data_IF_134699049203
#
_entry.id   IF_134699049203
#
_cell.length_a   1.000
_cell.length_b   1.000
_cell.length_c   1.000
_cell.angle_alpha   90.00
_cell.angle_beta   90.00
_cell.angle_gamma   90.00
#
_symmetry.space_group_name_H-M   'P 1'
#
loop_
_entity.id
_entity.type
_entity.pdbx_description
1 polymer ?
#
# COMPACT_ATOMS: atom_id res chain seq x y z
N UNK A 1 52.77 -3.92 -45.53
CA UNK A 1 52.23 -3.45 -44.21
C UNK A 1 50.74 -4.24 -43.80
N UNK A 2 50.64 -5.11 -42.99
CA UNK A 2 49.95 -5.59 -42.43
C UNK A 2 49.28 -5.17 -41.49
N UNK A 3 47.79 -4.81 -41.19
CA UNK A 3 46.81 -3.77 -40.24
C UNK A 3 46.45 -5.31 -39.48
N UNK A 4 46.54 -4.77 -38.44
CA UNK A 4 45.84 -6.08 -37.78
C UNK A 4 44.66 -5.38 -36.17
N UNK A 5 43.76 -5.81 -36.96
CA UNK A 5 42.16 -5.15 -36.26
C UNK A 5 42.28 -6.14 -35.18
N UNK A 6 42.56 -5.58 -33.74
CA UNK A 6 42.62 -5.97 -32.44
C UNK A 6 40.90 -5.68 -32.34
N UNK A 7 40.18 -7.08 -32.32
CA UNK A 7 38.63 -6.98 -31.76
C UNK A 7 38.36 -7.06 -30.26
N UNK A 8 38.22 -6.10 -29.90
CA UNK A 8 38.29 -5.91 -28.47
C UNK A 8 36.87 -6.78 -28.07
N UNK A 9 36.44 -8.05 -26.94
CA UNK A 9 35.73 -8.69 -26.70
C UNK A 9 34.55 -7.77 -25.55
N UNK A 10 33.44 -7.91 -26.31
CA UNK A 10 32.41 -7.91 -25.16
C UNK A 10 32.59 -8.26 -23.78
N UNK A 11 32.59 -7.05 -22.96
CA UNK A 11 32.71 -8.35 -21.39
C UNK A 11 30.83 -8.44 -21.49
N UNK A 12 30.38 -9.41 -21.62
CA UNK A 12 28.86 -10.08 -21.04
C UNK A 12 28.74 -9.05 -19.56
N UNK A 13 27.74 -8.34 -19.42
CA UNK A 13 27.19 -7.93 -18.59
C UNK A 13 26.47 -8.63 -17.69
N UNK A 14 27.18 -9.19 -16.76
CA UNK A 14 26.06 -10.44 -15.60
C UNK A 14 24.83 -9.79 -15.58
N UNK A 15 23.96 -10.21 -15.84
CA UNK A 15 22.25 -9.01 -15.77
C UNK A 15 22.31 -9.95 -14.54
N UNK A 16 22.76 -9.30 -13.25
CA UNK A 16 22.05 -10.09 -11.90
C UNK A 16 20.61 -10.00 -11.53
N UNK A 17 20.15 -11.05 -11.94
CA UNK A 17 18.46 -11.15 -11.78
C UNK A 17 18.48 -10.81 -10.17
N UNK A 18 18.00 -9.61 -10.36
CA UNK A 18 17.10 -8.65 -9.51
C UNK A 18 15.94 -9.67 -8.67
N UNK A 19 15.58 -10.37 -8.13
CA UNK A 19 14.90 -10.74 -7.27
C UNK A 19 13.75 -10.38 -6.79
N UNK A 20 12.80 -9.29 -7.13
CA UNK A 20 11.86 -8.74 -7.03
C UNK A 20 11.38 -9.39 -5.68
N UNK A 21 11.27 -9.33 -4.65
CA UNK A 21 10.73 -10.23 -3.13
C UNK A 21 8.74 -9.48 -4.12
N UNK A 22 8.49 -10.25 -4.53
CA UNK A 22 6.86 -9.57 -4.73
C UNK A 22 6.32 -11.06 -3.02
N UNK A 23 5.36 -9.93 -2.55
CA UNK A 23 4.76 -10.08 -1.12
C UNK A 23 3.15 -10.78 -1.83
N UNK A 24 3.78 -12.22 -1.95
CA UNK A 24 2.63 -13.16 -2.96
C UNK A 24 1.96 -13.44 -1.81
N UNK A 25 2.00 -13.80 -0.16
CA UNK A 25 1.09 -14.37 0.41
C UNK A 25 0.87 -13.50 1.26
N UNK A 26 -0.18 -14.01 2.38
CA UNK A 26 -0.45 -13.52 3.49
C UNK A 26 0.75 -13.46 5.00
N UNK A 27 1.43 -14.49 4.82
CA UNK A 27 2.73 -14.70 5.93
C UNK A 27 3.78 -13.57 5.13
N UNK A 28 4.16 -13.73 3.88
CA UNK A 28 5.20 -12.47 3.33
C UNK A 28 4.88 -11.25 3.66
N UNK A 29 3.34 -10.70 3.53
CA UNK A 29 3.11 -9.89 3.72
C UNK A 29 3.27 -9.35 5.46
N UNK A 30 2.33 -10.36 6.22
CA UNK A 30 2.88 -10.24 7.48
C UNK A 30 4.55 -9.61 7.86
N UNK A 31 5.39 -10.68 7.70
CA UNK A 31 6.92 -10.19 7.81
C UNK A 31 7.41 -8.75 7.31
N UNK A 32 6.69 -8.74 5.75
CA UNK A 32 7.28 -6.99 5.54
C UNK A 32 6.73 -6.01 6.17
N UNK A 33 5.18 -6.32 6.68
CA UNK A 33 4.47 -5.03 7.54
C UNK A 33 5.34 -5.03 9.22
N UNK A 34 5.63 -6.05 9.54
CA UNK A 34 6.59 -6.38 11.15
C UNK A 34 7.79 -5.40 10.79
N UNK A 35 8.74 -5.65 9.91
CA UNK A 35 9.66 -4.86 9.45
C UNK A 35 9.01 -3.80 9.26
N UNK A 36 8.29 -3.00 8.23
CA UNK A 36 8.37 -1.73 8.42
C UNK A 36 8.02 -1.18 9.77
N UNK A 37 7.09 -1.55 10.36
CA UNK A 37 6.86 -1.28 11.84
C UNK A 37 7.94 -0.91 13.04
N UNK A 38 8.72 -1.71 12.68
CA UNK A 38 9.85 -1.86 13.51
C UNK A 38 11.00 -0.83 13.14
N UNK A 39 11.01 -0.05 11.93
CA UNK A 39 11.74 0.56 11.25
C UNK A 39 13.22 0.87 11.92
N UNK A 40 13.71 -0.76 11.62
CA UNK A 40 14.97 -0.83 11.56
C UNK A 40 15.16 -1.93 10.82
N UNK A 41 16.46 -1.81 10.11
CA UNK A 41 16.80 -2.96 8.79
C UNK A 41 18.67 -3.69 9.18
N UNK A 42 18.29 -4.49 8.68
CA UNK A 42 19.67 -5.45 9.10
C UNK A 42 20.44 -5.58 7.85
N UNK A 43 19.64 -5.03 7.25
CA UNK A 43 20.09 -5.41 5.54
C UNK A 43 19.07 -4.86 4.73
N UNK A 44 19.85 -4.60 3.35
CA UNK A 44 18.98 -3.75 1.98
C UNK A 44 17.75 -4.69 1.85
N UNK A 45 17.81 -6.16 2.07
CA UNK A 45 16.33 -7.17 1.78
C UNK A 45 15.86 -7.16 3.00
N UNK A 46 15.56 -6.76 4.44
CA UNK A 46 14.52 -6.45 5.02
C UNK A 46 14.22 -5.14 4.90
N UNK A 47 15.02 -4.15 4.61
CA UNK A 47 14.34 -2.59 3.47
C UNK A 47 13.21 -2.49 2.75
N UNK A 48 14.00 -3.78 2.09
CA UNK A 48 13.12 -3.69 0.33
C UNK A 48 11.80 -4.21 0.95
N UNK A 49 11.62 -5.39 1.61
CA UNK A 49 10.87 -6.60 2.24
C UNK A 49 9.89 -5.08 2.62
N UNK A 50 10.09 -4.41 3.84
CA UNK A 50 9.41 -3.22 4.16
C UNK A 50 8.67 -2.07 3.17
N UNK A 51 9.52 -1.90 2.03
CA UNK A 51 9.14 -1.56 1.04
C UNK A 51 8.08 -1.86 0.14
N UNK A 52 7.96 -3.00 0.50
CA UNK A 52 6.79 -3.74 -0.39
C UNK A 52 5.47 -3.79 0.70
N UNK A 53 5.77 -4.00 1.93
CA UNK A 53 4.70 -4.00 2.48
C UNK A 53 3.92 -2.45 2.51
N UNK A 54 4.65 -1.20 2.52
CA UNK A 54 4.16 0.06 2.35
C UNK A 54 3.46 0.29 0.79
N UNK A 55 4.28 -0.55 -0.41
CA UNK A 55 3.65 -0.28 -1.31
C UNK A 55 2.34 -1.17 -1.57
N UNK A 56 2.05 -1.44 -1.32
CA UNK A 56 0.93 -2.47 -1.09
C UNK A 56 -0.16 -2.20 -0.20
N UNK A 57 0.23 -1.34 1.09
CA UNK A 57 -0.84 -0.77 1.85
C UNK A 57 -1.50 0.45 1.11
N UNK A 58 -0.32 1.48 0.66
CA UNK A 58 -0.71 2.13 -0.27
C UNK A 58 -1.77 2.08 -1.57
N UNK A 59 -1.27 1.54 -2.73
CA UNK A 59 -1.96 0.74 -3.46
C UNK A 59 -3.54 0.34 -2.86
N UNK A 60 -3.36 -0.20 -1.88
CA UNK A 60 -4.95 -0.86 -1.25
C UNK A 60 -5.84 0.19 -0.77
N UNK A 61 -5.36 1.11 0.09
CA UNK A 61 -5.83 2.33 0.26
C UNK A 61 -6.46 3.36 -0.89
N UNK A 62 -5.39 3.32 -2.11
CA UNK A 62 -6.01 4.12 -3.18
C UNK A 62 -7.32 3.54 -3.84
N UNK A 63 -7.45 2.29 -3.99
CA UNK A 63 -7.83 1.48 -4.69
C UNK A 63 -9.50 0.96 -4.15
N UNK A 64 -9.29 0.59 -3.04
CA UNK A 64 -10.14 -0.21 -2.37
C UNK A 64 -11.62 0.21 -2.49
N UNK A 65 -11.66 2.13 -1.98
CA UNK A 65 -12.99 2.60 -2.40
C UNK A 65 -13.32 2.34 -3.47
N UNK A 66 -13.07 1.99 -4.72
CA UNK A 66 -13.96 1.81 -5.75
C UNK A 66 -13.72 0.59 -6.24
N UNK A 67 -13.52 -0.34 -5.27
CA UNK A 67 -13.66 -1.77 -5.92
C UNK A 67 -15.50 -2.36 -5.55
N UNK A 68 -15.97 -2.98 -5.98
CA UNK A 68 -17.31 -3.37 -5.61
C UNK A 68 -17.87 -3.55 -4.41
N UNK A 69 -18.78 -3.53 -3.70
CA UNK A 69 -19.42 -3.12 -2.65
C UNK A 69 -19.18 -4.22 -1.38
N UNK A 70 -19.28 -5.54 -2.03
CA UNK A 70 -18.66 -6.81 -1.18
C UNK A 70 -17.24 -6.65 -1.29
N UNK A 71 -16.47 -5.73 -1.70
CA UNK A 71 -14.65 -6.18 -1.36
C UNK A 71 -14.68 -4.95 -0.82
N UNK A 72 -14.94 -3.81 -1.10
CA UNK A 72 -14.87 -2.59 -0.90
C UNK A 72 -14.65 -2.57 0.67
N UNK A 73 -13.51 -1.42 0.81
CA UNK A 73 -13.11 -0.47 1.89
C UNK A 73 -13.00 0.91 1.84
N UNK A 74 -13.49 1.55 3.11
CA UNK A 74 -13.34 2.98 3.04
C UNK A 74 -12.33 3.66 4.43
N UNK A 75 -10.92 3.89 3.87
CA UNK A 75 -10.54 4.32 5.12
C UNK A 75 -10.05 5.35 4.92
N UNK A 76 -9.69 5.99 6.09
CA UNK A 76 -9.72 7.59 6.58
C UNK A 76 -8.63 8.02 5.54
N UNK A 77 -9.54 9.09 4.28
CA UNK A 77 -8.29 9.61 3.89
C UNK A 77 -6.75 10.17 4.52
N UNK A 78 -6.90 10.61 5.55
CA UNK A 78 -5.88 10.96 5.91
C UNK A 78 -5.31 9.85 7.14
N UNK A 79 -5.16 8.48 6.75
CA UNK A 79 -4.71 7.31 7.41
C UNK A 79 -3.27 7.30 6.86
N UNK A 80 -2.14 7.27 7.93
CA UNK A 80 -1.21 6.47 7.92
C UNK A 80 -0.83 5.47 7.18
N UNK A 81 0.27 4.94 6.67
CA UNK A 81 0.83 4.05 6.15
C UNK A 81 0.73 2.82 7.17
N UNK A 82 1.51 3.28 8.31
CA UNK A 82 1.88 2.78 9.51
C UNK A 82 1.19 2.40 10.28
N UNK A 83 -0.50 2.77 10.62
CA UNK A 83 -1.77 2.94 11.07
C UNK A 83 -2.19 1.65 10.25
N UNK A 84 -1.97 1.63 9.00
CA UNK A 84 -2.50 0.97 8.28
C UNK A 84 -1.84 -0.70 8.13
N UNK A 85 -0.80 -0.49 8.36
CA UNK A 85 0.10 -1.82 8.43
C UNK A 85 0.16 -2.12 10.28
N UNK A 86 -0.48 -1.56 11.00
CA UNK A 86 -0.81 -2.27 12.41
C UNK A 86 -2.11 -2.68 12.44
N UNK A 87 -3.12 -2.04 11.61
CA UNK A 87 -5.08 -2.72 11.59
C UNK A 87 -4.22 -3.65 10.70
N UNK A 88 -3.72 -4.31 9.78
CA UNK A 88 -3.31 -5.58 8.56
C UNK A 88 -3.12 -6.46 9.69
N UNK A 89 -1.88 -6.14 10.73
CA UNK A 89 -1.07 -7.16 11.26
C UNK A 89 -2.37 -7.98 12.42
N UNK A 90 -2.84 -6.96 12.88
CA UNK A 90 -4.03 -7.09 14.02
C UNK A 90 -5.36 -8.03 13.18
N UNK A 91 -5.61 -8.10 11.80
CA UNK A 91 -6.33 -8.96 11.09
C UNK A 91 -5.84 -10.22 10.86
N UNK A 92 -4.40 -10.28 10.35
CA UNK A 92 -3.86 -11.60 10.46
C UNK A 92 -3.72 -12.30 12.14
N UNK A 93 -3.42 -11.13 13.01
CA UNK A 93 -2.98 -12.36 14.16
C UNK A 93 -4.27 -13.02 14.51
N UNK A 94 -5.51 -12.07 14.35
CA UNK A 94 -6.85 -12.84 14.74
C UNK A 94 -7.33 -13.50 14.15
N UNK A 95 -6.94 -13.88 12.61
CA UNK A 95 -6.98 -14.84 11.58
C UNK A 95 -5.80 -15.72 10.95
N UNK A 96 -5.42 -16.02 11.95
CA UNK A 96 -4.15 -17.02 11.31
C UNK A 96 -4.52 -17.81 10.00
N UNK A 97 -5.23 -18.41 9.69
CA UNK A 97 -5.29 -19.50 8.94
C UNK A 97 -5.22 -18.32 7.56
N UNK A 98 -5.79 -16.91 7.54
CA UNK A 98 -5.66 -16.32 6.15
C UNK A 98 -4.36 -15.83 5.81
N UNK A 99 -3.50 -16.07 6.51
CA UNK A 99 -1.78 -16.01 5.76
C UNK A 99 -1.12 -16.84 4.67
N UNK A 100 -2.35 -18.05 4.47
CA UNK A 100 -2.05 -18.77 3.09
C UNK A 100 -2.57 -18.29 1.56
N UNK A 101 -3.50 -16.95 2.14
CA UNK A 101 -4.32 -16.31 0.67
C UNK A 101 -3.43 -15.21 0.49
N UNK A 102 -3.54 -14.85 -0.55
CA UNK A 102 -2.68 -14.04 -1.41
C UNK A 102 -2.57 -12.68 -0.70
N UNK A 103 -2.08 -11.82 -0.22
CA UNK A 103 -1.43 -11.24 0.69
C UNK A 103 -2.36 -9.68 -0.26
N UNK A 104 -2.53 -9.39 -1.14
CA UNK A 104 -3.95 -8.23 -1.49
C UNK A 104 -5.09 -8.63 -1.07
N UNK A 105 -5.49 -9.91 -1.20
CA UNK A 105 -6.85 -10.43 -1.01
C UNK A 105 -6.88 -10.51 0.93
N UNK A 106 -6.19 -10.67 1.19
CA UNK A 106 -5.79 -10.42 3.45
C UNK A 106 -5.57 -8.81 3.18
N UNK A 107 -4.71 -8.39 2.50
CA UNK A 107 -4.91 -6.22 2.95
C UNK A 107 -6.19 -5.89 2.27
N UNK A 108 -7.09 -5.97 1.45
CA UNK A 108 -8.19 -5.50 1.21
C UNK A 108 -9.13 -6.40 2.19
N UNK A 109 -9.20 -7.51 2.35
CA UNK A 109 -10.18 -7.97 3.30
C UNK A 109 -10.22 -7.53 4.79
N UNK A 110 -8.55 -7.03 5.06
CA UNK A 110 -8.19 -5.83 6.70
C UNK A 110 -8.92 -4.71 6.72
N UNK A 111 -8.82 -4.41 5.82
CA UNK A 111 -9.05 -2.84 5.30
C UNK A 111 -10.96 -2.85 5.21
N UNK A 112 -11.70 -3.65 4.61
CA UNK A 112 -13.10 -3.93 4.58
C UNK A 112 -13.49 -3.80 6.11
N UNK A 113 -12.77 -5.06 7.04
CA UNK A 113 -13.26 -5.12 8.70
C UNK A 113 -12.97 -4.04 9.79
N UNK A 114 -11.80 -3.32 8.83
CA UNK A 114 -11.30 -1.79 9.96
C UNK A 114 -12.41 -0.37 9.45
N UNK A 115 -12.01 -0.72 8.37
CA UNK A 115 -13.46 0.19 7.57
C UNK A 115 -13.93 0.11 6.33
N UNK A 116 -15.55 -0.51 7.13
CA UNK A 116 -16.65 -0.53 6.51
C UNK A 116 -17.16 0.59 5.65
N UNK A 117 -17.11 0.23 4.16
CA UNK A 117 -18.21 1.69 3.75
C UNK A 117 -19.92 1.40 4.24
N UNK A 118 -20.01 3.01 4.67
CA UNK A 118 -21.25 3.18 5.18
C UNK A 118 -22.17 3.58 3.52
N UNK A 119 -23.50 3.26 3.38
CA UNK A 119 -23.77 3.73 2.00
C UNK A 119 -23.65 5.11 2.00
N UNK A 120 -23.62 6.36 2.65
CA UNK A 120 -23.41 7.47 2.03
C UNK A 120 -21.98 7.72 1.96
N UNK A 121 -20.94 7.04 1.59
CA UNK A 121 -19.96 7.69 1.47
C UNK A 121 -19.08 7.79 0.00
N UNK A 122 -20.82 7.23 -0.86
CA UNK A 122 -19.93 8.03 -2.02
C UNK A 122 -20.08 9.52 -2.78
N UNK A 123 -20.01 10.00 -1.83
CA UNK A 123 -20.23 11.47 -1.80
C UNK A 123 -18.64 11.67 -2.33
N UNK A 124 -18.26 11.30 -3.05
CA UNK A 124 -17.23 12.51 -4.02
C UNK A 124 -16.79 14.03 -3.12
N UNK A 125 -15.56 14.41 -2.73
CA UNK A 125 -15.09 15.40 -1.73
C UNK A 125 -15.86 16.47 -2.90
N UNK A 126 -17.02 16.83 -2.78
CA UNK A 126 -17.70 17.78 -3.71
C UNK A 126 -17.47 19.28 -3.31
N UNK A 127 -16.49 20.12 -3.93
CA UNK A 127 -16.50 21.58 -3.33
C UNK A 127 -17.37 22.32 -2.43
N UNK A 128 -16.47 22.88 -1.24
CA UNK A 128 -17.58 23.44 -0.17
C UNK A 128 -17.78 25.03 -1.06
N UNK A 129 -19.25 24.68 -0.95
CA UNK A 129 -20.11 26.16 -2.03
C UNK A 129 -19.84 26.70 -0.90
N UNK A 130 -18.74 28.59 -0.92
CA UNK A 130 -18.42 29.18 0.00
C UNK A 130 -20.02 29.59 0.30
N UNK A 131 -20.39 29.71 2.08
CA UNK A 131 -21.47 30.11 2.64
C UNK A 131 -21.77 31.34 2.49
N UNK A 132 -22.82 32.02 1.60
CA UNK A 132 -23.05 33.20 1.00
C UNK A 132 -23.48 34.19 2.64
N UNK A 133 -22.83 34.79 3.48
CA UNK A 133 -22.97 35.78 4.82
C UNK A 133 -23.76 36.45 3.90
N UNK A 134 -25.02 36.23 4.76
CA UNK A 134 -26.22 37.51 4.94
C UNK A 134 -25.40 39.04 5.33
N UNK A 135 -25.96 39.86 4.58
CA UNK A 135 -25.95 40.94 5.06
C UNK A 135 -26.24 41.35 6.40
N UNK A 136 -25.23 42.13 7.72
CA UNK A 136 -26.38 42.38 8.86
C UNK A 136 -26.84 43.85 8.40
N UNK A 137 -28.16 43.80 8.46
CA UNK A 137 -28.66 44.85 8.61
C UNK A 137 -28.28 45.90 9.95
N UNK A 138 -27.56 47.01 9.52
CA UNK A 138 -27.52 47.85 10.89
C UNK A 138 -28.80 49.14 11.23
N UNK A 139 -29.08 48.95 12.17
CA UNK A 139 -30.01 49.71 12.30
C UNK A 139 -29.35 51.48 12.97
N UNK A 140 -30.18 52.08 12.48
CA UNK A 140 -29.95 53.57 13.21
C UNK A 140 -30.58 53.54 13.93
#
# INVERSE_FOLDING_TARGET
>A
MRVYIIVAGLALSVIGKASATVVDKGIDLQRSCELLIQDSFRDQGEARSAGSCEGMIETAMLFSPNLPADVRACPPAQGSVLQSAKVLLRYLNNNPDRVKEPGVTVAIEAFRDAWPCHGDDTESPSETKPKKRAPKKSKQ
#
